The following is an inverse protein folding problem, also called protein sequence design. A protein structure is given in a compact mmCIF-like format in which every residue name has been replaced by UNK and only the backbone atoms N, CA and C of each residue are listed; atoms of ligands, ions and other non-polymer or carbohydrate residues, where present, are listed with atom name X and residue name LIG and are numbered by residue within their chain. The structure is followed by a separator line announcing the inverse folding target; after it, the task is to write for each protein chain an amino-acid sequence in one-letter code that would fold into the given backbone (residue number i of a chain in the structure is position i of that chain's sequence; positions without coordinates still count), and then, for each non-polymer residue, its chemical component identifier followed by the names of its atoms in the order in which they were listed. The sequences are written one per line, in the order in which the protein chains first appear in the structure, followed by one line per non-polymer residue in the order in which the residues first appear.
data_IF_940789239121
#
_entry.id   IF_940789239121
#
_cell.length_a   1.000
_cell.length_b   1.000
_cell.length_c   1.000
_cell.angle_alpha   90.00
_cell.angle_beta   90.00
_cell.angle_gamma   90.00
#
_symmetry.space_group_name_H-M   'P 1'
#
loop_
_entity.id
_entity.type
_entity.pdbx_description
1 polymer ?
#
# COMPACT_ATOMS: atom_id res chain seq x y z
N UNK A 1 27.06 -25.71 31.82
CA UNK A 1 25.89 -24.33 31.12
C UNK A 1 25.82 -24.86 29.78
N UNK A 2 26.46 -25.08 28.94
CA UNK A 2 26.04 -25.65 27.44
C UNK A 2 24.79 -26.04 27.01
N UNK A 3 24.35 -27.02 28.22
CA UNK A 3 23.12 -27.94 27.81
C UNK A 3 21.81 -26.92 28.08
N UNK A 4 22.08 -26.27 29.04
CA UNK A 4 20.80 -24.92 28.89
C UNK A 4 20.47 -24.16 27.86
N UNK A 5 21.34 -23.79 27.12
CA UNK A 5 21.39 -23.44 25.91
C UNK A 5 20.79 -24.32 24.62
N UNK A 6 21.41 -24.95 24.54
CA UNK A 6 20.52 -26.18 23.38
C UNK A 6 19.23 -26.30 23.70
N UNK A 7 18.42 -26.36 24.92
CA UNK A 7 17.08 -26.40 25.35
C UNK A 7 16.42 -25.12 25.16
N UNK A 8 16.84 -24.37 25.67
CA UNK A 8 16.63 -22.56 25.00
C UNK A 8 16.33 -22.89 23.54
N UNK A 9 17.63 -23.10 22.81
CA UNK A 9 17.52 -22.78 20.92
C UNK A 9 16.63 -23.79 20.31
N UNK A 10 16.42 -25.20 21.07
CA UNK A 10 15.58 -26.05 20.52
C UNK A 10 14.24 -25.42 20.71
N UNK A 11 13.63 -25.27 22.08
CA UNK A 11 12.79 -25.25 22.61
C UNK A 11 11.87 -23.67 22.05
N UNK A 12 12.62 -22.78 21.98
CA UNK A 12 12.43 -21.43 21.26
C UNK A 12 12.20 -21.82 19.60
N UNK A 13 12.65 -22.81 19.25
CA UNK A 13 12.17 -22.86 17.43
C UNK A 13 10.88 -23.25 17.20
N UNK A 14 10.32 -23.38 18.45
CA UNK A 14 8.63 -23.91 18.00
C UNK A 14 7.49 -22.97 17.96
N UNK A 15 7.99 -22.03 18.87
CA UNK A 15 6.97 -20.76 19.41
C UNK A 15 7.60 -19.82 18.05
N UNK A 16 8.86 -19.81 18.00
CA UNK A 16 9.50 -18.84 16.63
C UNK A 16 8.76 -19.34 15.50
N UNK A 17 8.82 -20.55 15.01
CA UNK A 17 8.38 -21.31 14.06
C UNK A 17 6.88 -21.09 13.83
N UNK A 18 5.66 -21.67 14.42
CA UNK A 18 4.87 -21.24 14.65
C UNK A 18 3.98 -19.72 14.94
N UNK A 19 4.89 -18.44 15.11
CA UNK A 19 4.92 -16.87 14.68
C UNK A 19 5.22 -16.76 13.20
N UNK A 20 5.80 -17.37 12.43
CA UNK A 20 6.58 -16.93 11.50
C UNK A 20 5.21 -17.63 10.58
N UNK A 21 5.05 -18.84 11.17
CA UNK A 21 3.93 -19.21 10.00
C UNK A 21 2.55 -18.47 9.86
N UNK A 22 2.22 -17.85 11.44
CA UNK A 22 0.93 -17.48 11.68
C UNK A 22 1.30 -15.76 10.64
N UNK A 23 2.32 -15.16 10.70
CA UNK A 23 2.45 -13.79 10.18
C UNK A 23 2.43 -14.17 8.60
N UNK A 24 2.95 -15.22 8.45
CA UNK A 24 3.30 -15.56 6.64
C UNK A 24 1.34 -15.78 6.81
N UNK A 25 0.93 -16.51 6.99
CA UNK A 25 -0.67 -16.82 6.76
C UNK A 25 -1.68 -15.01 6.83
N UNK A 26 -1.42 -14.87 7.72
CA UNK A 26 -1.66 -13.10 7.78
C UNK A 26 -1.40 -12.23 6.48
N UNK A 27 -0.23 -12.29 6.23
CA UNK A 27 0.26 -11.97 4.66
C UNK A 27 -0.64 -12.40 3.32
N UNK A 28 -1.00 -13.56 3.08
CA UNK A 28 -1.65 -13.77 2.27
C UNK A 28 -2.40 -13.06 1.39
N UNK A 29 -3.06 -12.05 2.00
CA UNK A 29 -4.12 -11.06 1.16
C UNK A 29 -3.47 -9.96 0.68
N UNK A 30 -1.86 -9.46 1.04
CA UNK A 30 -1.28 -8.92 0.72
C UNK A 30 -0.62 -9.05 -0.13
N UNK A 31 0.21 -10.41 0.13
CA UNK A 31 0.77 -11.14 -0.93
C UNK A 31 -0.16 -11.57 -2.74
N UNK A 32 -1.05 -11.86 -2.47
CA UNK A 32 -1.87 -11.61 -3.73
C UNK A 32 -2.05 -10.53 -4.37
N UNK A 33 -2.07 -9.73 -3.76
CA UNK A 33 -2.23 -7.92 -4.13
C UNK A 33 -0.93 -7.51 -4.50
N UNK A 34 0.78 -8.08 -4.26
CA UNK A 34 2.05 -8.29 -4.25
C UNK A 34 2.26 -8.81 -5.59
N UNK A 35 1.63 -9.86 -6.13
CA UNK A 35 1.70 -10.67 -7.17
C UNK A 35 1.53 -9.60 -8.38
N UNK A 36 0.72 -9.04 -8.55
CA UNK A 36 0.14 -8.03 -9.47
C UNK A 36 1.27 -6.55 -9.36
N UNK A 37 0.58 -5.83 -8.60
CA UNK A 37 1.01 -4.56 -7.48
C UNK A 37 2.56 -4.53 -7.30
N UNK A 38 3.82 -5.50 -7.49
CA UNK A 38 4.97 -5.73 -6.61
C UNK A 38 5.78 -4.61 -6.68
N UNK A 39 6.14 -3.35 -5.95
CA UNK A 39 7.25 -2.49 -6.14
C UNK A 39 8.30 -2.85 -5.48
N UNK A 40 9.68 -2.17 -6.29
CA UNK A 40 10.68 -2.94 -5.91
C UNK A 40 11.49 -1.94 -4.46
N UNK A 41 10.94 -0.53 -4.73
CA UNK A 41 10.90 0.56 -3.39
C UNK A 41 9.81 1.35 -3.70
N UNK A 42 9.37 2.13 -2.66
CA UNK A 42 8.34 3.09 -2.42
C UNK A 42 9.27 4.42 -3.10
N UNK A 43 10.16 4.77 -3.82
CA UNK A 43 10.96 6.03 -3.86
C UNK A 43 10.85 6.68 -5.21
N UNK A 44 9.08 6.82 -5.52
CA UNK A 44 8.68 7.72 -6.20
C UNK A 44 7.73 8.48 -5.71
N UNK A 45 6.85 7.96 -4.14
CA UNK A 45 6.21 8.86 -3.32
C UNK A 45 6.55 10.56 -2.92
N UNK A 46 5.32 11.41 -3.69
CA UNK A 46 5.67 12.44 -3.51
C UNK A 46 5.35 12.86 -2.05
N UNK A 47 4.48 12.92 -1.75
CA UNK A 47 3.76 12.58 0.11
C UNK A 47 3.77 11.29 0.17
N UNK A 48 3.82 11.16 1.56
CA UNK A 48 3.40 10.19 2.18
C UNK A 48 2.50 10.43 3.88
N UNK A 49 1.46 9.60 4.06
CA UNK A 49 1.36 9.58 4.95
C UNK A 49 1.01 8.05 6.14
N UNK A 50 2.25 7.63 7.41
CA UNK A 50 2.39 6.70 8.14
C UNK A 50 1.66 6.53 8.75
N UNK A 51 1.55 5.41 9.89
CA UNK A 51 0.17 5.20 10.61
C UNK A 51 -1.23 5.69 10.58
N UNK A 52 -1.38 5.09 9.00
CA UNK A 52 -2.45 4.81 8.62
C UNK A 52 -3.55 3.84 8.59
N UNK A 53 -4.68 3.57 8.50
CA UNK A 53 -5.42 1.96 8.58
C UNK A 53 -5.96 2.05 6.99
N UNK A 54 -5.18 0.58 6.61
CA UNK A 54 -5.54 -0.12 5.40
C UNK A 54 -6.19 -1.31 6.04
N UNK A 55 -7.75 -1.96 5.39
CA UNK A 55 -8.03 -2.99 5.22
C UNK A 55 -8.10 -3.73 4.20
N UNK A 56 -7.75 -5.29 4.07
CA UNK A 56 -8.05 -5.99 2.89
C UNK A 56 -8.56 -7.04 3.82
N UNK A 57 -9.97 -7.17 2.74
CA UNK A 57 -11.05 -8.34 2.75
C UNK A 57 -11.08 -8.96 1.52
N UNK A 58 -11.07 -10.03 1.69
CA UNK A 58 -11.21 -10.79 0.14
C UNK A 58 -12.47 -11.75 0.45
N UNK A 59 -12.38 -12.22 -0.96
CA UNK A 59 -13.80 -13.71 -1.04
C UNK A 59 -13.85 -14.57 0.27
N UNK A 60 -12.87 -14.90 0.97
CA UNK A 60 -12.81 -15.73 2.37
C UNK A 60 -13.50 -15.01 3.23
N UNK A 61 -13.52 -15.81 4.50
CA UNK A 61 -14.09 -15.27 6.13
C UNK A 61 -13.14 -14.35 6.62
N UNK A 62 -13.10 -13.58 6.74
CA UNK A 62 -12.13 -12.56 7.25
C UNK A 62 -11.60 -11.34 6.86
N UNK A 63 -11.18 -10.47 7.34
CA UNK A 63 -10.19 -9.30 7.04
C UNK A 63 -8.48 -9.08 7.60
N UNK A 64 -7.60 -8.59 7.19
CA UNK A 64 -6.38 -7.83 7.73
C UNK A 64 -6.69 -6.31 8.07
N UNK A 65 -5.82 -6.00 8.81
CA UNK A 65 -6.22 -5.05 9.51
C UNK A 65 -4.50 -4.69 10.00
N UNK A 66 -4.57 -3.53 9.03
CA UNK A 66 -3.39 -2.89 9.08
C UNK A 66 -3.19 -1.68 9.73
N UNK A 67 -4.15 -1.32 10.80
CA UNK A 67 -4.28 0.17 11.71
C UNK A 67 -2.84 0.32 12.26
N UNK A 68 -2.24 1.75 12.00
CA UNK A 68 -1.70 1.94 13.37
C UNK A 68 0.01 1.35 12.40
N UNK A 69 0.28 0.58 11.17
CA UNK A 69 1.27 0.07 10.91
C UNK A 69 1.26 0.26 8.77
N UNK A 70 0.10 1.12 8.92
CA UNK A 70 0.62 1.33 7.11
C UNK A 70 0.86 2.25 6.86
N UNK A 71 1.89 2.58 5.69
CA UNK A 71 2.60 3.98 5.12
C UNK A 71 1.80 4.13 3.56
N UNK A 72 0.95 5.57 3.73
CA UNK A 72 0.03 5.38 2.40
C UNK A 72 0.69 6.06 1.28
N UNK A 73 1.33 6.23 0.30
CA UNK A 73 2.26 7.39 -0.16
C UNK A 73 1.48 7.54 -1.76
N UNK A 74 1.73 8.91 -2.45
CA UNK A 74 1.29 9.52 -3.60
C UNK A 74 2.10 9.41 -4.66
N UNK A 75 2.40 9.15 -5.83
CA UNK A 75 3.29 8.37 -6.73
C UNK A 75 2.51 9.38 -8.39
N UNK A 76 3.18 9.70 -9.09
CA UNK A 76 2.46 10.04 -10.62
C UNK A 76 1.94 8.88 -11.16
N UNK A 77 2.32 7.43 -10.79
CA UNK A 77 1.96 6.78 -11.41
C UNK A 77 0.25 6.06 -10.54
N UNK A 78 0.30 6.09 -9.40
CA UNK A 78 -0.50 5.24 -8.49
C UNK A 78 -0.68 5.50 -7.09
N UNK A 79 -0.67 4.88 -6.31
CA UNK A 79 -0.79 4.87 -4.70
C UNK A 79 0.31 3.74 -4.52
N UNK A 80 1.15 3.88 -3.59
CA UNK A 80 1.72 3.44 -2.93
C UNK A 80 1.61 3.00 -1.48
N UNK A 81 2.34 1.48 -0.91
CA UNK A 81 1.10 0.77 0.27
C UNK A 81 2.45 0.17 0.53
N UNK A 82 2.99 0.28 2.18
CA UNK A 82 3.89 -0.23 2.63
C UNK A 82 3.89 -0.15 4.31
N UNK A 83 4.16 -1.30 4.59
CA UNK A 83 4.29 -1.35 5.99
C UNK A 83 5.48 -1.01 6.61
N UNK A 84 5.70 -0.57 8.01
CA UNK A 84 6.55 -0.30 8.98
C UNK A 84 7.36 -1.34 9.57
N UNK A 85 8.41 -1.50 9.44
CA UNK A 85 8.95 -2.78 10.35
C UNK A 85 9.14 -2.47 11.61
N UNK A 86 8.99 -3.89 12.09
CA UNK A 86 9.51 -4.80 10.92
C UNK A 86 8.26 -5.88 10.47
N UNK A 87 7.27 -5.45 10.41
CA UNK A 87 5.78 -5.19 10.18
C UNK A 87 5.88 -5.88 8.26
N UNK A 88 7.28 -5.82 7.88
CA UNK A 88 7.06 -5.20 5.98
C UNK A 88 7.66 -6.82 5.70
N UNK A 89 8.10 -7.31 6.67
CA UNK A 89 9.01 -8.67 5.76
C UNK A 89 8.46 -9.47 4.92
N UNK A 90 6.86 -10.01 4.94
CA UNK A 90 6.35 -10.88 4.40
C UNK A 90 5.16 -9.89 3.21
N UNK A 91 5.22 -8.30 3.65
CA UNK A 91 4.72 -7.49 3.09
C UNK A 91 5.36 -6.26 2.46
N UNK A 92 5.37 -7.19 0.91
CA UNK A 92 6.59 -6.33 0.25
C UNK A 92 5.86 -4.84 -0.06
N UNK A 93 6.77 -3.82 -0.71
CA UNK A 93 5.81 -3.08 -1.09
C UNK A 93 5.08 -2.80 -1.77
N UNK A 94 4.11 -2.13 -1.99
CA UNK A 94 2.95 -1.92 -3.32
C UNK A 94 2.60 -0.95 -4.45
N UNK A 95 2.43 -0.96 -5.23
CA UNK A 95 2.18 0.40 -6.29
C UNK A 95 1.18 -0.15 -6.86
N UNK A 96 -0.21 0.44 -6.72
CA UNK A 96 -1.15 0.22 -7.61
C UNK A 96 -1.76 1.77 -8.27
N UNK A 97 -1.86 1.17 -9.65
CA UNK A 97 -2.01 2.44 -10.54
C UNK A 97 -3.67 3.04 -10.41
N UNK A 98 -3.47 4.57 -10.47
CA UNK A 98 -4.86 4.99 -10.75
C UNK A 98 -5.89 4.53 -11.35
N UNK A 99 -5.20 4.10 -12.84
CA UNK A 99 -6.64 3.23 -13.64
C UNK A 99 -6.78 2.01 -13.48
N UNK A 100 -6.32 1.43 -12.49
CA UNK A 100 -6.92 -0.15 -11.81
C UNK A 100 -7.37 -0.06 -10.78
N UNK A 101 -8.13 1.20 -10.02
CA UNK A 101 -8.78 1.59 -8.70
C UNK A 101 -10.52 1.60 -8.95
N UNK A 102 -11.15 1.05 -8.97
CA UNK A 102 -12.27 1.68 -8.77
C UNK A 102 -12.98 1.59 -7.17
N UNK A 103 -12.97 2.78 -7.11
CA UNK A 103 -13.47 3.27 -5.96
C UNK A 103 -15.04 4.08 -5.36
N UNK A 104 -15.49 3.22 -3.99
CA UNK A 104 -17.07 3.50 -4.20
C UNK A 104 -17.07 3.90 -2.57
N UNK A 105 -17.96 4.67 -2.19
CA UNK A 105 -18.30 5.11 -0.81
C UNK A 105 -18.72 3.74 -0.31
N UNK A 106 -18.57 3.42 0.89
CA UNK A 106 -19.15 2.07 1.96
C UNK A 106 -18.96 2.47 3.42
N UNK A 107 -19.67 1.62 4.01
CA UNK A 107 -19.70 1.57 5.23
C UNK A 107 -19.35 0.96 6.27
N UNK A 108 -17.81 0.72 6.69
CA UNK A 108 -17.02 -0.65 7.14
C UNK A 108 -17.24 -0.69 8.30
N UNK A 109 -18.24 -1.41 9.16
CA UNK A 109 -18.27 -1.60 10.73
C UNK A 109 -18.39 -0.04 11.54
N UNK A 110 -17.47 -0.22 12.82
CA UNK A 110 -16.95 0.66 13.88
C UNK A 110 -16.05 1.62 13.07
N UNK A 111 -16.10 1.57 11.79
CA UNK A 111 -15.06 2.55 11.17
C UNK A 111 -15.67 3.67 10.36
N UNK A 112 -16.74 3.95 10.79
CA UNK A 112 -17.39 4.98 10.24
C UNK A 112 -17.26 5.21 8.79
N UNK A 113 -17.30 6.66 8.04
CA UNK A 113 -16.85 6.64 6.71
C UNK A 113 -15.52 6.12 6.71
N UNK A 114 -16.27 5.40 4.94
CA UNK A 114 -15.07 4.37 4.37
C UNK A 114 -15.23 4.35 2.86
N UNK A 115 -13.70 4.05 2.21
CA UNK A 115 -14.27 4.18 0.65
C UNK A 115 -13.68 2.68 0.17
N UNK A 116 -14.37 2.13 -0.24
CA UNK A 116 -13.60 0.38 -0.86
C UNK A 116 -13.19 0.98 -2.37
N UNK A 117 -12.18 0.67 -2.21
CA UNK A 117 -11.15 -0.26 -3.58
C UNK A 117 -11.31 -1.24 -3.80
N UNK A 118 -12.00 -1.61 -5.32
CA UNK A 118 -11.90 -3.40 -6.51
C UNK A 118 -11.02 -2.47 -7.23
N UNK A 119 -10.03 -3.27 -7.28
CA UNK A 119 -8.96 -3.33 -7.87
C UNK A 119 -8.55 -4.16 -9.17
N UNK A 120 -8.43 -3.76 -10.59
CA UNK A 120 -8.83 -4.59 -11.60
C UNK A 120 -7.47 -5.98 -11.81
N UNK A 121 -6.82 -4.96 -11.29
CA UNK A 121 -5.86 -6.99 -11.39
C UNK A 121 -5.72 -7.46 -10.25
N UNK A 122 -6.91 -7.59 -9.29
CA UNK A 122 -6.81 -8.28 -7.86
C UNK A 122 -8.57 -8.23 -7.41
N UNK A 123 -9.21 -8.51 -8.45
CA UNK A 123 -10.62 -8.66 -7.99
C UNK A 123 -11.05 -9.05 -6.74
N UNK A 124 -10.96 -10.13 -6.22
CA UNK A 124 -10.87 -10.76 -5.23
C UNK A 124 -10.55 -10.30 -3.73
N UNK A 125 -9.45 -9.24 -3.77
CA UNK A 125 -9.17 -8.58 -2.87
C UNK A 125 -9.40 -7.45 -2.88
N UNK A 126 -10.73 -7.07 -1.85
CA UNK A 126 -10.77 -5.54 -1.65
C UNK A 126 -9.87 -4.78 -0.16
N UNK A 127 -9.70 -3.38 -0.83
CA UNK A 127 -9.21 -2.50 0.58
C UNK A 127 -9.64 -1.39 0.34
N UNK A 128 -9.85 -1.85 2.09
CA UNK A 128 -11.00 -0.35 2.47
C UNK A 128 -10.01 0.68 3.74
N UNK A 129 -9.81 1.68 3.25
CA UNK A 129 -9.69 2.72 4.24
C UNK A 129 -10.51 4.22 4.20
N UNK A 130 -10.24 4.66 5.09
CA UNK A 130 -10.79 6.00 5.94
C UNK A 130 -10.84 7.03 4.90
N UNK A 131 -12.14 7.64 4.81
CA UNK A 131 -12.66 8.73 3.86
C UNK A 131 -11.46 10.13 3.91
N UNK A 132 -11.02 10.27 5.12
CA UNK A 132 -9.83 11.15 5.32
C UNK A 132 -8.99 11.12 4.29
N UNK A 133 -8.88 9.70 4.53
CA UNK A 133 -7.40 9.24 3.85
C UNK A 133 -7.81 9.40 2.01
N UNK A 134 -9.08 9.02 1.66
CA UNK A 134 -8.89 8.98 0.59
C UNK A 134 -8.70 10.84 -0.21
N UNK A 135 -9.68 11.39 0.78
CA UNK A 135 -9.62 12.91 0.46
C UNK A 135 -7.88 13.64 0.27
N UNK A 136 -7.29 12.70 1.12
CA UNK A 136 -6.30 13.83 1.18
C UNK A 136 -5.45 13.54 -0.59
N UNK A 137 -5.48 11.76 -0.58
CA UNK A 137 -4.95 11.13 -1.85
C UNK A 137 -5.29 11.98 -2.94
N UNK A 138 -6.54 12.52 -3.30
CA UNK A 138 -7.02 12.75 -4.16
C UNK A 138 -6.45 14.41 -4.36
N UNK A 139 -6.49 15.08 -3.38
CA UNK A 139 -5.46 16.08 -2.93
C UNK A 139 -4.10 16.35 -3.23
N UNK A 140 -3.56 15.32 -3.01
CA UNK A 140 -2.42 15.25 -3.78
C UNK A 140 -1.91 14.58 -5.32
N UNK A 141 -3.14 13.82 -5.50
CA UNK A 141 -3.19 13.43 -6.71
C UNK A 141 -3.29 14.75 -7.98
N UNK A 142 -4.13 15.25 -7.54
CA UNK A 142 -4.52 16.46 -8.14
C UNK A 142 -3.53 17.72 -7.87
N UNK A 143 -2.59 17.80 -7.11
CA UNK A 143 -1.69 18.68 -7.33
C UNK A 143 -0.13 18.50 -7.90
N UNK A 144 -0.04 17.17 -7.88
CA UNK A 144 0.74 16.39 -9.36
C UNK A 144 0.65 16.74 -10.59
N UNK A 145 -0.66 16.62 -10.81
CA UNK A 145 -1.00 16.64 -11.93
C UNK A 145 -1.18 18.00 -12.37
N UNK A 146 -1.27 19.56 -11.50
CA UNK A 146 -0.68 20.48 -11.93
C UNK A 146 0.21 20.99 -12.49
N UNK A 147 1.17 20.21 -11.25
CA UNK A 147 2.86 20.61 -11.64
C UNK A 147 3.33 19.86 -12.62
N UNK A 148 2.30 19.06 -12.69
CA UNK A 148 3.03 18.31 -14.59
C UNK A 148 2.45 18.67 -15.69
N UNK A 149 1.77 19.55 -15.75
CA UNK A 149 1.05 20.55 -16.47
C UNK A 149 1.49 21.50 -17.00
N UNK A 150 2.38 22.19 -15.64
CA UNK A 150 2.72 23.36 -15.88
C UNK A 150 4.22 23.40 -16.42
N UNK A 151 5.13 22.33 -15.87
CA UNK A 151 6.04 21.22 -16.32
C UNK A 151 6.47 21.32 -18.15
N UNK A 152 4.85 20.86 -18.60
CA UNK A 152 4.94 20.53 -19.92
C UNK A 152 4.41 21.28 -21.14
N UNK A 153 4.10 22.73 -20.13
CA UNK A 153 4.00 23.82 -20.97
C UNK A 153 5.08 25.08 -21.19
N UNK A 154 5.69 24.77 -20.36
CA UNK A 154 7.07 25.32 -20.06
C UNK A 154 8.16 24.98 -21.11
N UNK A 155 8.09 23.26 -20.91
CA UNK A 155 9.36 22.93 -22.14
C UNK A 155 8.69 22.52 -23.48
N UNK A 156 7.74 22.57 -23.84
CA UNK A 156 7.04 23.79 -25.44
C UNK A 156 7.04 24.56 -25.57
N UNK A 157 7.02 25.41 -24.55
CA UNK A 157 7.65 26.76 -25.14
C UNK A 157 9.01 27.10 -25.61
N UNK A 158 9.55 26.64 -24.66
CA UNK A 158 11.20 26.66 -25.08
C UNK A 158 11.21 26.08 -26.19
N UNK A 159 11.02 24.93 -26.67
CA UNK A 159 11.14 23.72 -28.44
C UNK A 159 10.75 24.58 -29.15
N UNK A 160 9.59 24.97 -29.29
CA UNK A 160 8.82 26.29 -29.60
C UNK A 160 9.80 27.51 -30.03
N UNK A 161 10.60 27.74 -29.54
CA UNK A 161 11.53 29.32 -29.51
C UNK A 161 12.96 28.66 -30.62
N UNK A 162 13.13 27.32 -30.38
CA UNK A 162 14.42 26.94 -31.15
C UNK A 162 14.14 26.59 -32.55
N UNK A 163 12.77 26.63 -32.85
CA UNK A 163 12.13 25.86 -34.57
C UNK A 163 12.69 27.00 -35.53
N UNK A 164 12.29 28.43 -35.26
CA UNK A 164 12.51 29.52 -35.76
C UNK A 164 13.77 30.63 -36.31
N UNK A 165 14.74 29.34 -36.11
CA UNK A 165 15.98 29.75 -36.52
C UNK A 165 16.64 29.28 -37.62
#
# INVERSE_FOLDING_TARGET
MIGSFLYILVGSSFPLGLMCMMWKLNARRWTRLARQYHAVDATGSVAERTMQTVILVAGDIGWNSYKGIATVGVTREGISLQLMSPFSIFHPPLLIPYGDCHIEPTRWYLIGKTVQYTLRGVGDVKMIIHDDLQVWIESQAAKLAHAQADTRISNDEFAGVHATG
#
